data_IF_785624801146
#
_entry.id   IF_785624801146
#
_cell.length_a   1.000
_cell.length_b   1.000
_cell.length_c   1.000
_cell.angle_alpha   90.00
_cell.angle_beta   90.00
_cell.angle_gamma   90.00
#
_symmetry.space_group_name_H-M   'P 1'
#
loop_
_entity.id
_entity.type
_entity.pdbx_description
1 polymer ?
#
# COMPACT_ATOMS: atom_id res chain seq x y z
N UNK A 1 -8.50 -10.84 -25.96
CA UNK A 1 -7.69 -10.21 -26.76
C UNK A 1 -7.52 -9.08 -26.18
N UNK A 2 -6.22 -9.06 -25.63
CA UNK A 2 -5.35 -8.11 -25.31
C UNK A 2 -5.08 -7.42 -26.38
N UNK A 3 -4.66 -5.96 -26.61
CA UNK A 3 -3.92 -5.24 -27.26
C UNK A 3 -2.94 -5.09 -26.59
N UNK A 4 -1.88 -5.72 -27.37
CA UNK A 4 -0.43 -5.15 -26.81
C UNK A 4 -0.17 -3.80 -27.05
N UNK A 5 -0.83 -2.86 -26.29
CA UNK A 5 -0.39 -1.37 -25.94
C UNK A 5 1.02 -1.57 -26.07
N UNK A 6 2.00 -1.06 -26.49
CA UNK A 6 3.49 -0.52 -26.05
C UNK A 6 3.94 -0.02 -24.76
N UNK A 7 4.50 -0.67 -24.33
CA UNK A 7 4.86 -0.70 -23.22
C UNK A 7 6.46 0.29 -23.44
N UNK A 8 6.47 1.67 -23.02
CA UNK A 8 5.94 1.93 -21.89
C UNK A 8 4.77 2.68 -22.12
N UNK A 9 3.82 2.98 -21.32
CA UNK A 9 2.23 3.58 -22.17
C UNK A 9 2.74 4.88 -22.27
N UNK A 10 1.91 5.24 -23.73
CA UNK A 10 2.24 6.55 -24.32
C UNK A 10 2.03 7.64 -22.83
N UNK A 11 2.40 8.84 -22.80
CA UNK A 11 1.97 9.97 -21.85
C UNK A 11 2.89 9.82 -20.31
N UNK A 12 3.34 8.96 -20.36
CA UNK A 12 3.76 8.72 -18.94
C UNK A 12 5.19 10.24 -18.69
N UNK A 13 4.76 11.30 -17.39
CA UNK A 13 5.87 12.23 -17.36
C UNK A 13 6.85 11.31 -16.89
N UNK A 14 8.56 12.44 -16.83
CA UNK A 14 9.71 11.60 -16.02
C UNK A 14 9.19 11.33 -14.91
N UNK A 15 8.50 12.30 -14.17
CA UNK A 15 8.32 12.28 -12.56
C UNK A 15 7.63 10.58 -12.33
N UNK A 16 6.58 10.49 -13.26
CA UNK A 16 5.98 9.38 -13.40
C UNK A 16 6.92 7.71 -13.75
N UNK A 17 7.30 8.04 -14.78
CA UNK A 17 8.66 6.94 -15.20
C UNK A 17 9.52 7.01 -14.26
N UNK A 18 9.98 7.56 -13.26
CA UNK A 18 11.16 7.64 -12.39
C UNK A 18 10.12 6.86 -11.09
N UNK A 19 9.05 7.24 -10.98
CA UNK A 19 8.04 6.70 -9.91
C UNK A 19 7.98 5.18 -9.78
N UNK A 20 7.74 4.77 -11.32
CA UNK A 20 7.76 3.65 -11.96
C UNK A 20 8.50 2.45 -11.57
N UNK A 21 9.95 2.97 -12.05
CA UNK A 21 11.49 2.44 -11.64
C UNK A 21 11.53 2.46 -10.23
N UNK A 22 11.65 3.64 -9.43
CA UNK A 22 11.22 3.19 -7.82
C UNK A 22 10.83 2.30 -7.34
N UNK A 23 9.27 2.41 -7.74
CA UNK A 23 7.98 1.38 -7.06
C UNK A 23 8.42 -0.32 -7.62
N UNK A 24 8.82 -0.44 -8.72
CA UNK A 24 9.56 -1.85 -9.32
C UNK A 24 10.84 -2.25 -8.45
N UNK A 25 11.94 -1.12 -8.13
CA UNK A 25 13.32 -1.35 -8.24
C UNK A 25 13.15 -1.81 -6.02
N UNK A 26 12.30 -0.74 -5.94
CA UNK A 26 12.02 -1.71 -3.88
C UNK A 26 11.14 -2.96 -4.39
N UNK A 27 10.20 -3.16 -5.02
CA UNK A 27 9.46 -4.25 -5.01
C UNK A 27 10.81 -5.46 -5.47
N UNK A 28 11.50 -5.29 -6.16
CA UNK A 28 12.36 -6.32 -6.77
C UNK A 28 13.28 -6.46 -5.47
N UNK A 29 13.95 -5.61 -4.80
CA UNK A 29 15.05 -6.03 -3.97
C UNK A 29 15.18 -5.30 -2.41
N UNK A 30 13.96 -4.78 -2.30
CA UNK A 30 13.67 -5.06 -0.82
C UNK A 30 12.79 -5.88 0.07
N UNK A 31 13.63 -5.89 1.22
CA UNK A 31 12.87 -7.25 2.06
C UNK A 31 11.48 -6.51 2.89
N UNK A 32 10.83 -5.69 2.33
CA UNK A 32 9.71 -5.02 2.73
C UNK A 32 9.86 -4.05 4.53
N UNK A 33 10.91 -3.52 4.36
CA UNK A 33 11.12 -2.40 5.42
C UNK A 33 10.57 -1.05 4.59
N UNK A 34 9.53 -0.49 5.63
CA UNK A 34 8.91 1.16 5.34
C UNK A 34 10.31 1.89 4.78
N UNK A 35 9.76 2.52 3.44
CA UNK A 35 10.92 3.11 2.83
C UNK A 35 10.08 4.50 1.76
N UNK A 36 10.77 5.83 2.33
CA UNK A 36 9.77 6.70 2.32
C UNK A 36 10.10 7.07 0.48
N UNK A 37 10.88 6.88 -0.42
CA UNK A 37 11.17 7.09 -1.87
C UNK A 37 10.29 6.17 -2.41
N UNK A 38 9.94 4.82 -1.80
CA UNK A 38 9.03 4.14 -2.54
C UNK A 38 7.39 4.49 -1.74
N UNK A 39 7.51 4.87 -1.36
CA UNK A 39 6.13 5.18 -0.70
C UNK A 39 5.80 6.54 -1.23
N UNK A 40 6.24 7.58 -1.35
CA UNK A 40 6.04 9.03 -2.38
C UNK A 40 6.10 8.63 -3.98
N UNK A 41 6.66 7.52 -4.39
CA UNK A 41 6.95 7.33 -5.62
C UNK A 41 5.01 6.07 -6.24
N UNK A 42 4.61 5.95 -5.22
CA UNK A 42 3.42 5.00 -4.96
C UNK A 42 2.24 6.15 -4.95
N UNK A 43 2.43 7.33 -4.10
CA UNK A 43 1.76 8.36 -3.84
C UNK A 43 1.86 9.12 -5.29
N UNK A 44 2.69 9.24 -6.20
CA UNK A 44 3.08 9.73 -7.39
C UNK A 44 2.16 8.86 -8.60
N UNK A 45 2.09 7.91 -8.33
CA UNK A 45 1.27 7.21 -9.40
C UNK A 45 0.17 7.16 -9.15
N UNK A 46 -0.33 7.32 -8.14
CA UNK A 46 -1.86 7.09 -7.43
C UNK A 46 -2.43 8.64 -8.11
N UNK A 47 -1.46 9.51 -8.39
CA UNK A 47 -1.79 11.21 -9.13
C UNK A 47 -1.69 11.10 -10.45
N UNK A 48 -1.30 9.87 -11.06
CA UNK A 48 -1.15 10.30 -12.82
C UNK A 48 -2.77 9.92 -13.18
N UNK A 49 -3.25 10.90 -13.86
CA UNK A 49 -4.55 10.86 -14.18
C UNK A 49 -4.89 9.97 -15.39
N UNK A 50 -4.28 9.53 -15.94
CA UNK A 50 -5.35 8.17 -16.77
C UNK A 50 -5.24 6.76 -15.98
N UNK A 51 -4.98 6.93 -14.58
CA UNK A 51 -5.70 5.64 -13.55
C UNK A 51 -7.03 6.35 -12.72
N UNK A 52 -7.86 5.81 -13.60
CA UNK A 52 -9.03 5.97 -12.74
C UNK A 52 -9.56 5.54 -12.05
N UNK A 53 -9.03 4.34 -11.64
CA UNK A 53 -9.03 2.82 -10.51
C UNK A 53 -7.56 2.27 -10.63
N UNK A 54 -6.58 3.29 -9.21
CA UNK A 54 -5.82 2.70 -9.14
C UNK A 54 -5.38 0.86 -8.71
N UNK A 55 -6.21 0.43 -7.57
CA UNK A 55 -6.15 -0.72 -7.61
C UNK A 55 -6.38 -1.77 -8.49
N UNK A 56 -6.96 -1.19 -9.47
CA UNK A 56 -7.49 -2.68 -10.55
C UNK A 56 -6.61 -2.15 -11.95
N UNK A 57 -6.34 -0.99 -12.27
CA UNK A 57 -5.39 -0.35 -13.40
C UNK A 57 -3.53 -0.31 -13.06
N UNK A 58 -3.39 -0.48 -11.64
CA UNK A 58 -1.98 -0.50 -11.53
C UNK A 58 -0.78 -1.70 -11.92
N UNK A 59 -1.86 -2.69 -11.16
CA UNK A 59 -1.06 -4.25 -11.49
C UNK A 59 -0.61 -4.21 -12.89
N UNK A 60 -1.11 -4.18 -13.93
CA UNK A 60 -1.08 -3.90 -15.54
C UNK A 60 -0.12 -3.08 -15.70
N UNK A 61 0.04 -1.97 -15.26
CA UNK A 61 0.80 -0.91 -15.36
C UNK A 61 1.98 -1.55 -15.23
N UNK A 62 2.39 -1.76 -13.28
CA UNK A 62 3.65 -2.46 -13.21
C UNK A 62 4.11 -3.28 -13.74
N UNK A 63 3.24 -4.26 -14.05
CA UNK A 63 3.31 -5.85 -14.87
C UNK A 63 4.16 -5.67 -15.94
N UNK A 64 3.70 -4.57 -17.16
CA UNK A 64 3.71 -4.83 -18.42
C UNK A 64 5.43 -3.24 -18.28
N UNK A 65 5.48 -2.47 -16.86
CA UNK A 65 7.28 -1.79 -17.04
C UNK A 65 8.07 -2.60 -16.53
N UNK A 66 8.05 -3.64 -15.39
CA UNK A 66 8.59 -4.38 -15.55
C UNK A 66 9.05 -5.47 -16.47
N UNK A 67 8.41 -6.01 -17.26
CA UNK A 67 8.73 -6.62 -18.44
C UNK A 67 9.66 -5.53 -19.81
N UNK A 68 8.79 -4.63 -19.31
CA UNK A 68 9.68 -3.28 -20.37
C UNK A 68 11.11 -3.11 -19.99
N UNK A 69 11.07 -2.81 -18.55
CA UNK A 69 12.41 -2.53 -17.87
C UNK A 69 13.65 -3.71 -18.08
N UNK A 70 13.18 -5.73 -17.75
CA UNK A 70 13.62 -6.56 -18.17
C UNK A 70 14.31 -6.38 -19.84
N UNK A 71 13.40 -6.04 -20.66
CA UNK A 71 14.55 -5.84 -21.74
C UNK A 71 15.28 -4.71 -22.36
N UNK A 72 15.40 -3.75 -21.58
CA UNK A 72 15.85 -2.69 -21.68
C UNK A 72 16.93 -2.14 -20.69
N UNK A 73 16.56 -2.28 -19.44
CA UNK A 73 17.73 -2.17 -18.16
C UNK A 73 18.26 -3.56 -17.77
N UNK A 74 20.01 -3.57 -17.63
CA UNK A 74 20.04 -4.60 -16.82
C UNK A 74 20.03 -4.98 -15.43
N UNK A 75 19.40 -3.31 -14.76
CA UNK A 75 19.49 -3.45 -13.23
C UNK A 75 18.22 -4.41 -12.94
N UNK A 76 17.09 -4.53 -14.40
CA UNK A 76 15.92 -5.27 -14.01
C UNK A 76 16.17 -6.89 -14.85
N UNK A 77 16.92 -7.10 -15.19
CA UNK A 77 17.18 -8.07 -15.70
C UNK A 77 16.28 -9.25 -15.26
N UNK A 78 16.58 -9.39 -13.77
CA UNK A 78 15.33 -10.40 -13.11
C UNK A 78 14.53 -9.75 -12.41
N UNK A 79 13.24 -9.46 -12.88
CA UNK A 79 12.00 -9.03 -12.00
C UNK A 79 10.88 -9.64 -11.58
N UNK A 80 11.42 -11.26 -11.11
CA UNK A 80 10.43 -12.57 -10.65
C UNK A 80 9.91 -12.07 -9.30
N UNK A 81 10.78 -11.48 -8.57
CA UNK A 81 10.31 -11.07 -7.35
C UNK A 81 9.11 -9.95 -7.73
N UNK A 82 9.49 -8.88 -7.64
CA UNK A 82 8.33 -7.61 -8.36
C UNK A 82 7.02 -8.02 -8.64
N UNK A 83 7.19 -8.93 -9.77
CA UNK A 83 6.27 -9.23 -10.57
C UNK A 83 5.08 -10.65 -9.08
N UNK A 84 5.87 -11.54 -8.74
CA UNK A 84 5.24 -12.12 -7.96
C UNK A 84 4.73 -11.26 -6.77
N UNK A 85 5.49 -10.46 -6.21
CA UNK A 85 4.40 -9.85 -5.34
C UNK A 85 3.65 -8.83 -5.57
N UNK A 86 3.70 -8.24 -6.91
CA UNK A 86 2.37 -7.83 -7.40
C UNK A 86 1.21 -8.47 -7.51
N UNK A 87 1.20 -9.80 -8.27
CA UNK A 87 0.68 -10.53 -8.31
C UNK A 87 -0.44 -10.85 -6.72
N UNK A 88 0.73 -11.59 -6.07
CA UNK A 88 0.25 -11.45 -4.57
C UNK A 88 -0.29 -10.47 -3.87
N UNK A 89 0.18 -9.54 -3.93
CA UNK A 89 -0.53 -8.38 -3.09
C UNK A 89 -2.25 -8.15 -3.80
N UNK A 90 -2.35 -7.76 -4.75
CA UNK A 90 -3.22 -7.69 -5.59
C UNK A 90 -4.27 -8.89 -5.63
N UNK A 91 -3.89 -9.95 -6.15
CA UNK A 91 -4.94 -11.25 -6.16
C UNK A 91 -5.26 -11.92 -4.89
N UNK A 92 -4.40 -11.97 -3.62
CA UNK A 92 -4.84 -12.83 -2.74
C UNK A 92 -4.25 -11.93 -1.43
N UNK A 93 -3.32 -10.75 -1.10
CA UNK A 93 -3.28 -10.34 0.21
C UNK A 93 -4.70 -9.43 0.08
N UNK A 94 -4.99 -7.82 -0.66
CA UNK A 94 -5.65 -7.39 -0.25
C UNK A 94 -7.14 -7.94 -0.29
N UNK A 95 -7.49 -8.87 -1.44
CA UNK A 95 -9.35 -9.40 -1.04
C UNK A 95 -8.93 -9.81 0.22
N UNK A 96 -7.93 -10.91 0.52
CA UNK A 96 -8.30 -11.84 2.10
C UNK A 96 -8.55 -10.82 2.95
N UNK A 97 -7.80 -9.57 3.06
CA UNK A 97 -7.50 -8.51 4.05
C UNK A 97 -8.79 -8.13 4.20
N UNK A 98 -9.41 -7.56 2.87
CA UNK A 98 -11.04 -7.08 3.18
C UNK A 98 -11.84 -8.03 3.79
N UNK A 99 -11.56 -9.28 3.03
CA UNK A 99 -13.09 -10.11 3.70
C UNK A 99 -12.48 -10.26 4.94
N UNK A 100 -11.03 -10.66 5.91
CA UNK A 100 -11.02 -11.18 6.86
C UNK A 100 -11.92 -9.99 7.99
N UNK A 101 -11.62 -8.36 7.32
CA UNK A 101 -12.04 -7.42 7.97
C UNK A 101 -13.29 -7.09 7.46
N UNK A 102 -14.32 -8.08 6.93
CA UNK A 102 -15.57 -7.38 7.06
C UNK A 102 -16.74 -7.19 7.39
N UNK A 103 -16.29 -7.64 8.57
CA UNK A 103 -17.40 -7.48 9.39
C UNK A 103 -16.84 -5.94 10.37
N UNK A 104 -15.99 -5.59 10.50
CA UNK A 104 -15.08 -4.24 11.19
C UNK A 104 -15.21 -3.15 10.34
N UNK A 105 -14.63 -3.66 8.96
CA UNK A 105 -14.81 -2.62 7.99
C UNK A 105 -15.95 -2.29 6.93
N UNK A 106 -17.19 -3.26 7.58
CA UNK A 106 -18.17 -2.84 6.39
C UNK A 106 -18.88 -1.69 5.87
N UNK A 107 -18.56 -0.65 6.33
CA UNK A 107 -18.77 0.76 6.40
C UNK A 107 -18.07 1.19 4.97
N UNK A 108 -16.66 0.77 4.62
CA UNK A 108 -15.49 1.66 3.82
C UNK A 108 -16.06 0.88 2.48
N UNK A 109 -16.44 2.31 1.31
CA UNK A 109 -16.85 1.89 0.36
C UNK A 109 -15.19 1.37 -1.02
N UNK A 110 -15.75 1.05 -1.66
CA UNK A 110 -14.58 0.60 -2.81
C UNK A 110 -13.44 1.76 -2.88
N UNK A 111 -13.68 2.72 -3.07
CA UNK A 111 -12.84 4.10 -3.03
C UNK A 111 -12.09 4.72 -1.97
N UNK A 112 -12.71 4.05 -0.76
CA UNK A 112 -12.06 4.24 0.92
C UNK A 112 -10.57 3.11 0.58
N UNK A 113 -10.52 2.20 -0.10
CA UNK A 113 -9.25 1.52 -0.27
C UNK A 113 -8.20 1.72 -1.48
N UNK A 114 -8.60 3.01 -2.09
CA UNK A 114 -7.93 3.68 -2.62
C UNK A 114 -6.93 4.46 -2.36
N UNK A 115 -5.99 3.99 -1.83
CA UNK A 115 -5.43 4.90 -0.89
C UNK A 115 -4.03 4.23 -1.04
N UNK A 116 -2.70 4.79 -1.42
CA UNK A 116 -1.32 4.90 -1.98
C UNK A 116 -0.47 4.23 -1.24
N UNK A 117 -0.88 4.83 0.53
CA UNK A 117 0.23 4.61 1.50
C UNK A 117 -0.66 3.17 2.22
N UNK A 118 -1.79 3.15 2.22
CA UNK A 118 -2.16 1.93 2.31
C UNK A 118 -1.74 0.26 1.73
N UNK A 119 -1.45 0.40 0.26
CA UNK A 119 -0.97 0.22 -1.10
C UNK A 119 0.45 -0.42 -0.66
N UNK A 120 0.73 0.53 -0.44
CA UNK A 120 2.57 0.62 0.46
C UNK A 120 2.55 -0.52 1.65
N UNK A 121 2.02 0.09 2.68
CA UNK A 121 1.66 -1.11 3.68
C UNK A 121 1.41 -2.89 3.23
N UNK A 122 0.53 -2.81 2.31
CA UNK A 122 0.34 -3.99 1.66
C UNK A 122 1.61 -4.88 0.89
N UNK A 123 2.52 -4.23 0.51
CA UNK A 123 3.62 -4.22 -0.06
C UNK A 123 4.49 -4.27 0.67
N UNK A 124 4.66 -3.88 1.93
CA UNK A 124 5.71 -3.66 2.96
C UNK A 124 5.47 -5.67 3.33
N UNK A 125 4.57 -5.59 4.03
CA UNK A 125 4.04 -6.76 5.12
C UNK A 125 4.16 -7.88 4.02
N UNK A 126 4.08 -7.87 2.70
CA UNK A 126 4.19 -9.09 1.76
C UNK A 126 5.59 -9.23 1.42
N UNK A 127 6.35 -7.99 1.52
CA UNK A 127 7.80 -8.41 1.28
C UNK A 127 8.48 -8.73 2.47
N UNK A 128 7.58 -8.37 3.35
CA UNK A 128 8.32 -8.96 4.91
C UNK A 128 8.36 -10.06 5.67
N UNK A 129 7.57 -10.84 4.40
CA UNK A 129 7.34 -12.57 4.81
C UNK A 129 8.58 -13.02 4.37
N UNK A 130 9.09 -12.65 2.97
CA UNK A 130 10.06 -13.19 2.28
C UNK A 130 9.75 -14.31 1.57
N UNK A 131 10.07 -14.66 0.86
CA UNK A 131 10.33 -15.56 0.03
C UNK A 131 10.28 -17.29 0.54
N UNK A 132 9.77 -18.60 -0.14
CA UNK A 132 9.42 -18.53 -1.91
C UNK A 132 8.15 -18.40 -1.66
N UNK A 133 8.20 -17.25 -3.08
CA UNK A 133 6.58 -15.89 -3.77
C UNK A 133 5.77 -16.96 -3.56
N UNK A 134 6.05 -18.43 -3.88
CA UNK A 134 4.58 -19.20 -4.63
C UNK A 134 3.86 -19.68 -3.39
N UNK A 135 4.67 -19.29 -1.92
CA UNK A 135 4.09 -19.56 -0.50
C UNK A 135 2.75 -18.38 0.11
N UNK A 136 1.81 -18.72 -1.22
CA UNK A 136 0.51 -17.63 -1.03
C UNK A 136 0.29 -17.69 0.27
N UNK A 137 -0.72 -19.13 0.91
CA UNK A 137 -1.41 -19.02 2.03
C UNK A 137 -0.30 -18.33 3.47
N UNK A 138 0.99 -18.54 3.58
CA UNK A 138 1.68 -18.24 4.21
C UNK A 138 2.35 -17.01 4.23
N UNK A 139 2.40 -16.08 3.15
CA UNK A 139 2.48 -14.74 3.24
C UNK A 139 1.37 -13.99 3.44
N UNK A 140 0.36 -14.62 2.71
CA UNK A 140 -0.87 -13.84 3.15
C UNK A 140 -1.86 -13.71 4.24
N UNK A 141 -0.98 -14.84 5.50
CA UNK A 141 -1.63 -15.18 6.88
C UNK A 141 -0.84 -14.39 7.31
N UNK A 142 0.33 -14.32 7.05
CA UNK A 142 1.56 -13.55 7.88
C UNK A 142 1.77 -11.90 7.36
N UNK A 143 1.14 -11.44 6.37
CA UNK A 143 1.04 -10.29 6.14
C UNK A 143 -0.50 -9.66 6.50
N UNK A 144 -1.70 -10.69 6.99
CA UNK A 144 -2.41 -9.95 7.65
C UNK A 144 -2.42 -9.76 8.77
N UNK A 145 -1.56 -10.46 9.86
CA UNK A 145 -1.32 -11.11 10.70
C UNK A 145 -0.19 -9.10 11.39
N UNK A 146 0.71 -8.87 10.14
CA UNK A 146 1.26 -7.95 10.62
C UNK A 146 1.01 -6.20 10.51
N UNK A 147 -0.68 -6.59 9.68
CA UNK A 147 -1.11 -5.37 9.41
C UNK A 147 -2.09 -5.02 10.19
N UNK A 148 -2.39 -6.11 10.86
CA UNK A 148 -3.37 -6.21 12.34
C UNK A 148 -2.34 -5.24 13.59
N UNK A 149 -1.94 -4.23 13.62
CA UNK A 149 -1.13 -3.64 14.80
C UNK A 149 -1.86 -2.22 15.28
N UNK A 150 -2.90 -2.58 15.30
CA UNK A 150 -4.19 -1.28 15.98
C UNK A 150 -5.50 -1.91 16.18
N UNK A 151 -5.78 -1.51 17.39
CA UNK A 151 -7.44 -1.87 17.38
C UNK A 151 -8.63 -0.66 18.10
N UNK A 152 -7.63 0.83 17.94
CA UNK A 152 -8.20 1.83 18.63
C UNK A 152 -8.90 1.95 20.12
N UNK A 153 -9.86 2.89 20.32
CA UNK A 153 -10.35 2.86 21.82
C UNK A 153 -11.07 1.63 22.15
N UNK A 154 -10.70 0.87 22.95
CA UNK A 154 -11.64 -0.17 23.30
C UNK A 154 -11.69 -0.31 25.03
N UNK A 155 -12.90 0.16 25.33
CA UNK A 155 -12.97 0.35 26.50
C UNK A 155 -12.98 -1.24 26.90
N UNK A 156 -12.36 -1.60 27.86
CA UNK A 156 -12.04 -2.94 28.14
C UNK A 156 -12.91 -3.07 29.46
N UNK A 157 -13.82 -4.36 29.47
CA UNK A 157 -14.47 -4.50 30.53
C UNK A 157 -13.61 -5.91 31.56
N UNK A 158 -13.36 -5.00 33.07
CA UNK A 158 -12.66 -5.83 33.76
C UNK A 158 -13.37 -6.77 34.86
N UNK A 159 -12.87 -8.01 34.30
CA UNK A 159 -14.11 -9.38 35.37
C UNK A 159 -13.91 -9.35 36.46
N UNK A 160 -14.47 -9.98 37.51
CA UNK A 160 -14.52 -9.50 38.55
C UNK A 160 -13.26 -10.20 39.59
N UNK A 161 -12.71 -11.11 38.80
CA UNK A 161 -11.67 -11.66 38.83
C UNK A 161 -10.41 -10.88 39.03
N UNK A 162 -10.53 -9.83 37.96
CA UNK A 162 -9.16 -8.84 37.87
C UNK A 162 -8.26 -9.09 36.66
N UNK A 163 -9.01 -10.27 35.68
CA UNK A 163 -8.59 -10.22 34.23
C UNK A 163 -9.33 -9.75 33.60
N UNK A 164 -8.61 -8.78 32.83
CA UNK A 164 -8.38 -8.07 31.71
C UNK A 164 -9.03 -9.26 30.31
N UNK A 165 -9.55 -8.67 29.54
CA UNK A 165 -10.01 -10.10 28.19
C UNK A 165 -9.22 -8.96 27.08
N UNK A 166 -8.24 -10.21 26.72
CA UNK A 166 -7.52 -10.34 25.85
C UNK A 166 -7.98 -9.58 24.15
N UNK A 167 -8.12 -8.73 23.20
CA UNK A 167 -8.53 -8.64 22.17
C UNK A 167 -8.66 -9.82 21.49
N UNK A 168 -9.25 -10.15 20.35
CA UNK A 168 -9.15 -11.17 19.62
C UNK A 168 -8.49 -10.61 18.18
N UNK A 169 -7.76 -11.48 17.49
CA UNK A 169 -7.06 -11.05 16.44
C UNK A 169 -7.93 -10.39 15.09
N UNK A 170 -9.21 -10.15 15.01
CA UNK A 170 -9.71 -9.89 14.21
C UNK A 170 -10.74 -8.44 14.22
N UNK A 171 -9.85 -7.74 15.94
CA UNK A 171 -10.90 -7.22 15.96
C UNK A 171 -9.36 -5.95 15.80
N UNK A 172 -8.35 -6.21 15.21
CA UNK A 172 -7.00 -5.47 15.24
C UNK A 172 -6.74 -5.24 13.75
N UNK A 173 -6.04 -3.67 13.22
CA UNK A 173 -6.77 -3.91 12.22
C UNK A 173 -5.77 -2.80 11.67
N UNK A 174 -5.48 -2.23 10.16
CA UNK A 174 -4.33 -1.52 9.80
C UNK A 174 -5.17 -0.10 9.92
N UNK A 175 -5.15 1.12 10.33
CA UNK A 175 -5.60 2.51 10.48
C UNK A 175 -5.30 2.88 8.94
N UNK A 176 -6.19 3.70 7.91
CA UNK A 176 -5.84 4.42 6.42
C UNK A 176 -4.83 5.45 6.87
N UNK A 177 -3.36 4.91 6.34
CA UNK A 177 -3.22 5.86 6.35
C UNK A 177 -2.94 7.56 5.58
N UNK A 178 -3.16 8.55 6.30
CA UNK A 178 -3.21 9.69 5.51
C UNK A 178 -2.15 10.62 5.12
N UNK A 179 -1.57 10.44 5.80
CA UNK A 179 0.34 11.03 6.34
C UNK A 179 1.31 10.41 6.32
N UNK A 180 2.22 10.52 6.09
CA UNK A 180 3.66 10.14 6.11
C UNK A 180 5.04 11.28 6.19
N UNK A 181 5.54 10.27 7.33
CA UNK A 181 6.52 11.66 7.31
C UNK A 181 7.38 11.41 6.62
N UNK A 182 8.20 12.70 6.11
CA UNK A 182 9.27 12.72 5.35
C UNK A 182 8.65 12.30 3.51
N UNK A 183 7.40 12.09 3.47
CA UNK A 183 6.20 11.80 2.05
C UNK A 183 5.45 12.78 1.94
N UNK A 184 4.55 13.20 2.79
CA UNK A 184 3.69 13.94 3.02
C UNK A 184 1.97 13.26 2.85
N UNK A 185 1.04 13.41 2.34
CA UNK A 185 -0.26 13.84 2.28
C UNK A 185 -0.45 12.38 1.18
N UNK A 186 -1.43 11.85 1.45
CA UNK A 186 -1.64 10.44 0.36
C UNK A 186 -2.76 11.18 -0.04
N UNK A 187 -2.18 11.06 -1.68
CA UNK A 187 -2.98 11.50 -3.02
C UNK A 187 -4.39 10.54 -2.90
N UNK A 188 -5.46 11.66 -3.28
CA UNK A 188 -7.09 11.30 -2.94
C UNK A 188 -7.65 12.38 -2.60
N UNK A 189 -9.37 12.31 -2.46
CA UNK A 189 -10.42 13.36 -2.05
C UNK A 189 -10.10 14.17 -1.31
N UNK A 190 -9.26 13.56 -0.47
CA UNK A 190 -8.90 14.79 0.98
C UNK A 190 -7.67 15.55 1.24
N UNK A 191 -6.78 15.21 -0.13
CA UNK A 191 -5.61 15.64 0.12
C UNK A 191 -5.33 17.13 0.11
N UNK A 192 -6.20 18.12 -0.10
CA UNK A 192 -5.98 19.27 0.16
C UNK A 192 -6.16 20.10 1.48
N UNK A 193 -7.27 19.45 1.69
CA UNK A 193 -7.73 19.47 3.22
C UNK A 193 -6.73 19.12 3.95
N UNK A 194 -6.02 18.08 3.75
CA UNK A 194 -5.46 17.81 4.93
C UNK A 194 -4.14 18.75 4.78
N UNK A 195 -3.56 18.82 3.62
CA UNK A 195 -1.84 19.83 3.30
C UNK A 195 -2.90 20.54 4.13
N UNK A 196 -3.99 21.55 4.02
CA UNK A 196 -3.72 22.78 4.36
C UNK A 196 -4.07 22.73 5.91
N UNK A 197 -4.87 21.35 6.78
CA UNK A 197 -4.77 21.37 7.55
C UNK A 197 -3.48 21.28 8.75
N UNK A 198 -2.77 20.42 7.79
CA UNK A 198 -1.39 20.26 7.95
C UNK A 198 -0.77 21.42 8.14
N UNK A 199 -0.45 22.58 7.15
CA UNK A 199 -0.05 23.94 7.43
C UNK A 199 -0.31 25.19 8.41
N UNK A 200 -1.86 24.93 8.75
CA UNK A 200 -2.24 25.55 10.25
C UNK A 200 -1.57 24.89 11.32
N UNK A 201 -1.73 23.69 11.59
CA UNK A 201 -1.50 22.72 12.85
C UNK A 201 0.11 23.46 13.14
N UNK A 202 1.23 23.01 11.87
CA UNK A 202 2.65 23.45 12.10
C UNK A 202 2.77 25.05 12.12
N UNK A 203 1.96 25.72 12.02
CA UNK A 203 1.96 27.20 12.17
C UNK A 203 1.26 27.75 13.45
N UNK A 204 0.30 26.53 13.69
CA UNK A 204 0.08 27.33 15.65
C UNK A 204 1.13 27.20 16.47
N UNK A 205 0.81 28.21 17.02
CA UNK A 205 1.78 28.59 18.18
C UNK A 205 1.59 27.55 19.49
N UNK A 206 2.82 27.63 19.81
CA UNK A 206 2.82 25.77 21.08
C UNK A 206 2.10 26.25 22.29
N UNK A 207 1.66 27.40 23.02
CA UNK A 207 0.71 27.66 23.54
C UNK A 207 -0.85 27.12 23.66
N UNK A 208 -1.45 26.40 22.31
CA UNK A 208 -2.49 26.43 21.90
C UNK A 208 -2.51 24.70 21.39
N UNK A 209 -1.41 24.15 21.16
CA UNK A 209 -1.03 22.91 20.50
C UNK A 209 -1.32 21.76 22.16
#
# INVERSE_FOLDING_TARGET
MTENSGFPPPGLTAAEDSAVRETLGYLNFSAGKPDPKFQSSLNVLFGWSELKKPLQELPGLLRGMAEHLAGSDPAFADTKQATAVIDLVFEHLIPRYREFHRDLLFHMKEADWENPFLLACFFEAALAQGGPWNETERIVAGGIQQLNDFIGHRPVAVLESGREMQPYEHEKFRPLPLYLDGVGVARGPYQDLLEQALIHLRNTPEDIL
#
